data_IF_519835708256
#
_entry.id   IF_519835708256
#
_cell.length_a   1.000
_cell.length_b   1.000
_cell.length_c   1.000
_cell.angle_alpha   90.00
_cell.angle_beta   90.00
_cell.angle_gamma   90.00
#
_symmetry.space_group_name_H-M   'P 1'
#
loop_
_entity.id
_entity.type
_entity.pdbx_description
1 polymer ?
#
# COMPACT_ATOMS: atom_id res chain seq x y z
N UNK A 1 -12.21 23.74 -2.46
CA UNK A 1 -12.87 22.58 -2.79
C UNK A 1 -13.41 21.50 -3.53
N UNK A 2 -13.65 21.10 -4.15
CA UNK A 2 -15.00 20.50 -5.16
C UNK A 2 -15.01 19.09 -5.27
N UNK A 3 -16.21 18.94 -5.22
CA UNK A 3 -15.96 17.18 -5.55
C UNK A 3 -16.56 16.95 -6.73
N UNK A 4 -15.61 15.43 -7.42
CA UNK A 4 -15.63 14.83 -8.17
C UNK A 4 -16.83 14.44 -8.86
N UNK A 5 -17.84 13.85 -8.03
CA UNK A 5 -18.82 13.38 -8.50
C UNK A 5 -18.88 11.67 -9.89
N UNK A 6 -17.47 11.39 -9.52
CA UNK A 6 -17.35 10.26 -10.90
C UNK A 6 -16.87 10.97 -11.87
N UNK A 7 -16.50 12.29 -12.29
CA UNK A 7 -16.19 13.16 -13.50
C UNK A 7 -15.03 13.77 -13.33
N UNK A 8 -13.63 12.82 -13.40
CA UNK A 8 -12.64 13.80 -12.89
C UNK A 8 -11.93 15.18 -13.42
N UNK A 9 -12.17 14.85 -14.98
CA UNK A 9 -12.11 15.13 -16.04
C UNK A 9 -12.85 16.99 -16.25
N UNK A 10 -14.54 16.85 -15.84
CA UNK A 10 -14.87 17.85 -15.67
C UNK A 10 -14.83 18.55 -14.38
N UNK A 11 -14.33 17.83 -13.26
CA UNK A 11 -13.76 18.50 -12.32
C UNK A 11 -12.25 19.35 -12.27
N UNK A 12 -11.91 18.64 -13.06
CA UNK A 12 -10.56 19.86 -13.35
C UNK A 12 -10.44 20.55 -14.24
N UNK A 13 -11.54 20.96 -15.04
CA UNK A 13 -12.17 22.15 -15.97
C UNK A 13 -12.32 22.88 -14.85
N UNK A 14 -13.33 22.70 -13.95
CA UNK A 14 -14.42 23.73 -13.23
C UNK A 14 -13.46 24.07 -12.15
N UNK A 15 -12.79 23.17 -11.88
CA UNK A 15 -11.49 23.62 -10.94
C UNK A 15 -10.60 24.85 -11.61
N UNK A 16 -10.39 24.67 -12.49
CA UNK A 16 -9.49 25.66 -13.34
C UNK A 16 -10.47 26.94 -14.12
N UNK A 17 -12.07 26.69 -14.40
CA UNK A 17 -12.57 28.00 -14.50
C UNK A 17 -12.94 29.07 -13.16
N UNK A 18 -12.35 28.04 -11.98
CA UNK A 18 -12.41 28.91 -10.66
C UNK A 18 -11.48 29.92 -10.49
N UNK A 19 -10.48 29.35 -11.03
CA UNK A 19 -9.23 29.79 -10.71
C UNK A 19 -8.45 30.84 -11.72
N UNK A 20 -9.07 30.47 -13.13
CA UNK A 20 -8.54 31.63 -14.09
C UNK A 20 -8.42 33.19 -13.97
N UNK A 21 -9.58 33.52 -13.36
CA UNK A 21 -10.05 34.95 -12.75
C UNK A 21 -8.76 35.58 -12.37
N UNK A 22 -8.81 34.74 -10.89
CA UNK A 22 -7.50 35.22 -10.06
C UNK A 22 -6.19 34.69 -10.11
N UNK A 23 -5.85 33.35 -11.07
CA UNK A 23 -4.21 33.82 -11.25
C UNK A 23 -3.81 33.83 -12.52
N UNK A 24 -5.30 33.17 -13.56
CA UNK A 24 -5.20 34.03 -15.15
C UNK A 24 -3.68 34.06 -15.63
N UNK A 25 -3.42 35.04 -16.39
CA UNK A 25 -2.20 36.16 -16.66
C UNK A 25 -1.03 36.84 -15.30
N UNK A 26 -1.50 36.65 -14.01
CA UNK A 26 -0.66 37.20 -12.98
C UNK A 26 0.04 36.33 -12.29
N UNK A 27 0.26 35.10 -12.79
CA UNK A 27 1.15 33.73 -12.28
C UNK A 27 1.50 32.48 -13.06
N UNK A 28 2.45 33.23 -13.26
CA UNK A 28 3.16 31.77 -14.14
C UNK A 28 3.54 30.36 -13.46
N UNK A 29 2.61 29.52 -14.19
CA UNK A 29 2.83 28.36 -13.39
C UNK A 29 4.18 27.23 -13.81
N UNK A 30 4.91 27.67 -12.66
CA UNK A 30 6.51 27.08 -12.61
C UNK A 30 6.26 25.06 -12.80
N UNK A 31 5.63 24.35 -12.40
CA UNK A 31 4.82 23.19 -11.88
C UNK A 31 3.49 22.88 -11.80
N UNK A 32 3.60 22.00 -12.12
CA UNK A 32 1.97 20.44 -11.85
C UNK A 32 2.56 19.94 -11.41
N UNK A 33 2.12 19.38 -9.76
CA UNK A 33 1.93 18.15 -9.37
C UNK A 33 0.44 17.47 -9.38
N UNK A 34 0.65 16.32 -9.45
CA UNK A 34 -1.36 15.11 -9.53
C UNK A 34 -0.93 14.67 -8.65
N UNK A 35 -2.17 14.20 -7.40
CA UNK A 35 -2.42 12.90 -6.76
C UNK A 35 -4.07 12.51 -7.34
N UNK A 36 -3.66 11.69 -6.25
CA UNK A 36 -4.98 10.94 -6.08
C UNK A 36 -5.81 9.64 -6.88
N UNK A 37 -6.64 9.23 -7.00
CA UNK A 37 -7.12 7.80 -7.60
C UNK A 37 -7.38 8.23 -9.09
N UNK A 38 -7.37 9.47 -9.56
CA UNK A 38 -7.86 10.07 -10.82
C UNK A 38 -6.37 10.69 -11.52
N UNK A 39 -5.60 10.40 -10.49
CA UNK A 39 -4.09 11.00 -10.76
C UNK A 39 -3.27 11.10 -11.97
N UNK A 40 -3.01 9.96 -12.95
CA UNK A 40 -3.20 10.01 -14.17
C UNK A 40 -3.69 9.97 -15.33
N UNK A 41 -5.08 9.62 -15.03
CA UNK A 41 -6.26 10.18 -16.07
C UNK A 41 -5.89 12.24 -16.18
N UNK A 42 -6.23 12.46 -14.72
CA UNK A 42 -5.77 14.55 -14.91
C UNK A 42 -4.79 14.67 -14.89
N UNK A 43 -3.53 13.62 -14.69
CA UNK A 43 -1.88 14.17 -14.61
C UNK A 43 -1.62 14.41 -16.43
N UNK A 44 -2.03 13.82 -16.97
CA UNK A 44 -1.85 13.49 -18.86
C UNK A 44 -2.97 14.67 -19.82
N UNK A 45 -3.83 14.71 -19.04
CA UNK A 45 -4.97 15.46 -19.14
C UNK A 45 -4.64 17.12 -19.50
N UNK A 46 -3.75 17.26 -18.42
CA UNK A 46 -3.23 18.68 -17.63
C UNK A 46 -1.73 18.73 -18.26
N UNK A 47 -1.34 18.25 -18.68
CA UNK A 47 0.15 18.00 -18.62
C UNK A 47 1.26 18.72 -17.32
N UNK A 48 0.82 17.71 -16.44
CA UNK A 48 1.65 17.21 -15.14
C UNK A 48 3.01 17.00 -15.23
N UNK A 49 3.69 17.56 -14.69
CA UNK A 49 5.15 16.86 -14.52
C UNK A 49 5.12 16.43 -13.74
N UNK A 50 4.67 16.21 -12.72
CA UNK A 50 5.06 15.13 -11.36
C UNK A 50 3.20 14.07 -11.11
N UNK A 51 3.19 13.08 -11.27
CA UNK A 51 2.58 11.78 -11.09
C UNK A 51 3.01 11.46 -9.75
N UNK A 52 2.05 11.58 -8.96
CA UNK A 52 2.44 10.27 -7.18
C UNK A 52 1.17 10.46 -6.66
N UNK A 53 1.37 9.19 -6.15
CA UNK A 53 0.31 8.47 -5.19
C UNK A 53 -0.20 9.21 -4.04
N UNK A 54 -1.42 8.92 -3.50
CA UNK A 54 -1.43 10.07 -1.94
C UNK A 54 -0.91 9.88 -0.79
N UNK A 55 -0.06 8.71 -0.89
CA UNK A 55 0.28 8.17 0.25
C UNK A 55 1.97 9.19 0.25
N UNK A 56 2.30 8.92 -0.88
CA UNK A 56 3.66 9.94 -1.08
C UNK A 56 3.47 11.38 -0.67
N UNK A 57 2.46 11.84 -1.61
CA UNK A 57 2.03 13.23 -1.27
C UNK A 57 1.45 13.34 0.18
N UNK A 58 0.42 12.85 0.56
CA UNK A 58 0.55 13.42 2.26
C UNK A 58 1.61 13.10 3.06
N UNK A 59 2.47 12.25 2.62
CA UNK A 59 3.44 12.05 3.72
C UNK A 59 4.51 13.78 3.27
N UNK A 60 4.83 14.15 2.46
CA UNK A 60 5.11 15.63 1.91
C UNK A 60 4.52 16.65 2.66
N UNK A 61 3.11 16.53 2.32
CA UNK A 61 2.82 17.66 3.21
C UNK A 61 2.77 17.71 4.48
N UNK A 62 2.90 16.85 4.85
CA UNK A 62 3.04 16.19 6.43
C UNK A 62 4.42 16.70 6.65
N UNK A 63 5.11 16.30 5.98
CA UNK A 63 6.38 17.16 6.60
C UNK A 63 6.77 18.21 6.75
N UNK A 64 5.88 19.58 5.97
CA UNK A 64 5.87 20.37 6.30
C UNK A 64 5.77 21.51 7.58
N UNK A 65 4.85 20.25 8.21
CA UNK A 65 4.07 20.53 9.62
C UNK A 65 4.61 19.60 10.79
N UNK A 66 4.87 18.72 10.35
CA UNK A 66 5.78 17.73 11.40
C UNK A 66 6.25 16.88 10.69
N UNK A 67 7.50 16.67 10.34
CA UNK A 67 8.10 15.29 10.26
C UNK A 67 7.61 13.90 10.71
N UNK A 68 7.66 13.92 11.81
CA UNK A 68 7.62 12.38 12.65
C UNK A 68 6.37 12.22 12.85
N UNK A 69 5.35 13.21 12.49
CA UNK A 69 3.85 12.80 13.42
C UNK A 69 3.31 11.79 11.82
N UNK A 70 2.51 10.98 12.77
CA UNK A 70 1.59 9.99 11.84
C UNK A 70 0.15 10.37 11.01
N UNK A 71 0.13 10.16 9.99
CA UNK A 71 -0.66 10.79 9.51
C UNK A 71 -2.45 9.71 9.58
N UNK A 72 -3.35 10.15 9.89
CA UNK A 72 -4.81 10.31 9.65
C UNK A 72 -5.48 10.73 8.90
N UNK A 73 -5.79 10.22 7.79
CA UNK A 73 -6.19 10.72 6.50
C UNK A 73 -7.61 10.03 6.02
N UNK A 74 -8.76 10.63 6.45
CA UNK A 74 -10.41 10.35 6.46
C UNK A 74 -10.61 11.13 5.03
N UNK A 75 -10.95 10.67 4.06
CA UNK A 75 -11.81 10.99 2.89
C UNK A 75 -13.27 10.69 2.32
N UNK A 76 -13.96 10.86 1.73
CA UNK A 76 -14.90 10.70 1.09
C UNK A 76 -15.38 9.64 1.17
N UNK A 77 -14.55 8.75 0.17
CA UNK A 77 -14.56 7.17 -0.30
C UNK A 77 -13.72 5.95 0.12
N UNK A 78 -12.73 6.75 1.11
CA UNK A 78 -11.50 5.72 1.49
C UNK A 78 -10.59 6.40 2.84
N UNK A 79 -9.83 6.11 3.31
CA UNK A 79 -9.60 6.48 4.49
C UNK A 79 -7.54 5.46 4.72
N UNK A 80 -7.27 6.45 4.93
CA UNK A 80 -5.79 6.07 4.84
C UNK A 80 -4.54 6.16 6.02
N UNK A 81 -3.94 5.18 6.45
CA UNK A 81 -3.19 5.79 7.59
C UNK A 81 -1.54 5.51 7.09
N UNK A 82 -0.80 6.39 7.79
CA UNK A 82 0.56 6.56 7.31
C UNK A 82 1.37 6.45 8.52
N UNK A 83 2.30 5.65 9.02
CA UNK A 83 3.22 5.37 10.17
C UNK A 83 4.32 5.54 9.14
N UNK A 84 5.24 6.27 10.13
CA UNK A 84 6.56 6.95 9.93
C UNK A 84 7.42 7.00 10.80
N UNK A 85 8.71 6.60 10.73
CA UNK A 85 10.04 6.82 11.92
C UNK A 85 10.96 7.42 11.19
N UNK A 86 11.67 8.02 11.97
CA UNK A 86 13.05 9.29 10.83
C UNK A 86 12.21 9.95 9.74
N UNK A 87 10.70 10.62 9.85
CA UNK A 87 10.19 10.94 8.61
C UNK A 87 10.03 10.12 7.36
N UNK A 88 10.41 8.95 7.23
CA UNK A 88 10.19 7.57 6.28
C UNK A 88 8.60 7.02 6.48
N UNK A 89 7.89 6.53 6.07
CA UNK A 89 6.97 5.59 5.84
C UNK A 89 7.46 4.49 6.10
N UNK A 90 7.28 3.52 7.09
CA UNK A 90 7.88 2.47 7.89
C UNK A 90 6.43 1.45 7.24
N UNK A 91 4.85 2.01 7.54
CA UNK A 91 3.89 1.17 7.27
C UNK A 91 2.82 2.15 6.69
N UNK A 92 1.97 1.53 5.48
CA UNK A 92 0.41 2.45 5.57
C UNK A 92 -0.18 1.59 5.36
N UNK A 93 -1.62 1.80 5.83
CA UNK A 93 -2.87 1.26 5.30
C UNK A 93 -3.74 2.05 4.49
N UNK A 94 -4.57 1.21 3.50
CA UNK A 94 -5.71 2.55 2.89
C UNK A 94 -7.35 0.96 2.95
N UNK A 95 -7.94 1.91 3.66
CA UNK A 95 -9.39 1.00 3.63
C UNK A 95 -10.47 2.13 2.50
N UNK A 96 -10.03 0.99 1.25
CA UNK A 96 -10.89 1.23 -0.25
C UNK A 96 -12.23 -0.01 0.01
N UNK A 97 -12.28 -0.79 0.77
CA UNK A 97 -13.69 -1.86 0.77
C UNK A 97 -14.69 -1.75 2.06
N UNK A 98 -14.54 -0.39 2.63
CA UNK A 98 -15.69 -0.06 3.97
C UNK A 98 -15.76 1.51 3.61
N UNK A 99 -17.39 1.32 3.52
CA UNK A 99 -18.03 2.65 3.61
C UNK A 99 -17.94 3.23 5.03
N UNK A 100 -17.78 2.00 5.87
CA UNK A 100 -17.63 2.90 7.08
C UNK A 100 -16.81 3.33 7.44
N UNK A 101 -17.28 5.05 8.26
CA UNK A 101 -16.13 5.79 8.29
C UNK A 101 -15.43 6.58 7.70
N UNK A 102 -15.78 6.79 6.39
CA UNK A 102 -15.49 7.59 5.52
C UNK A 102 -16.81 8.61 5.25
N UNK A 103 -16.47 9.75 4.64
CA UNK A 103 -17.30 11.22 4.31
C UNK A 103 -18.59 10.62 3.76
N UNK A 104 -18.14 9.76 2.67
CA UNK A 104 -20.14 9.64 2.09
C UNK A 104 -20.87 8.78 3.18
N UNK A 105 -20.42 8.23 4.02
CA UNK A 105 -21.08 7.79 4.78
C UNK A 105 -21.63 8.66 5.87
N UNK A 106 -20.90 9.34 6.32
CA UNK A 106 -21.59 10.52 7.42
C UNK A 106 -22.71 11.41 6.25
N UNK A 107 -22.43 11.77 4.84
CA UNK A 107 -23.36 12.09 4.31
C UNK A 107 -24.64 11.49 4.00
N UNK A 108 -24.34 10.62 3.62
CA UNK A 108 -25.86 9.62 3.63
C UNK A 108 -26.70 9.40 5.06
N UNK A 109 -26.02 9.40 6.28
CA UNK A 109 -26.82 9.69 7.64
C UNK A 109 -26.92 10.34 7.75
N UNK A 110 -26.42 11.69 7.48
CA UNK A 110 -27.11 13.04 7.86
C UNK A 110 -27.90 13.68 6.50
N UNK A 111 -28.08 13.39 5.58
CA UNK A 111 -29.89 13.46 3.96
C UNK A 111 -30.37 12.25 5.33
N UNK A 112 -30.43 11.28 5.65
CA UNK A 112 -31.46 10.49 6.32
C UNK A 112 -31.92 10.95 7.80
N UNK A 113 -31.22 12.05 8.07
CA UNK A 113 -31.31 12.99 9.60
C UNK A 113 -31.73 14.07 9.59
N UNK A 114 -31.79 14.49 8.04
CA UNK A 114 -32.13 15.60 7.95
C UNK A 114 -31.32 17.07 8.63
N UNK A 115 -29.66 16.61 8.44
CA UNK A 115 -28.83 17.11 9.27
C UNK A 115 -28.25 17.88 8.10
N UNK A 116 -27.56 18.88 7.87
CA UNK A 116 -26.38 19.17 6.56
C UNK A 116 -25.52 19.29 7.38
N UNK A 117 -24.15 18.61 6.76
CA UNK A 117 -22.77 18.39 7.34
C UNK A 117 -21.97 19.68 6.96
N UNK A 118 -22.49 20.37 6.19
CA UNK A 118 -21.38 21.27 5.41
C UNK A 118 -21.35 22.59 5.60
N UNK A 119 -22.35 23.48 6.58
CA UNK A 119 -22.70 24.41 7.28
C UNK A 119 -22.17 24.12 8.80
N UNK A 120 -21.82 23.35 9.25
CA UNK A 120 -21.19 22.97 10.55
C UNK A 120 -22.65 22.76 11.81
N UNK A 121 -23.67 22.66 10.99
CA UNK A 121 -25.25 22.09 11.97
C UNK A 121 -24.81 20.57 12.71
N UNK A 122 -24.14 20.10 11.96
CA UNK A 122 -23.71 18.41 12.07
C UNK A 122 -22.85 18.31 13.59
N UNK A 123 -21.70 19.42 13.69
CA UNK A 123 -21.03 19.59 14.90
C UNK A 123 -21.64 20.06 15.84
N UNK A 124 -22.33 21.00 15.49
CA UNK A 124 -23.39 21.95 16.32
C UNK A 124 -24.38 21.26 17.19
N UNK A 125 -25.34 20.45 16.59
CA UNK A 125 -25.74 19.28 17.30
C UNK A 125 -25.17 18.27 18.22
N UNK A 126 -24.25 17.70 17.44
CA UNK A 126 -23.60 16.83 18.40
C UNK A 126 -22.73 17.18 19.49
N UNK A 127 -22.39 18.43 19.82
CA UNK A 127 -21.67 19.67 21.29
C UNK A 127 -22.89 19.38 21.43
N UNK A 128 -24.38 19.55 21.55
CA UNK A 128 -25.39 20.07 22.80
C UNK A 128 -25.91 18.20 23.40
N UNK A 129 -24.90 17.55 22.47
CA UNK A 129 -25.57 15.80 23.05
C UNK A 129 -25.16 15.91 24.56
N UNK A 130 -26.46 15.36 25.79
CA UNK A 130 -26.02 15.27 26.58
C UNK A 130 -25.26 13.64 26.75
N UNK A 131 -25.46 13.19 26.67
CA UNK A 131 -25.38 11.81 26.68
C UNK A 131 -24.44 10.76 24.98
N UNK A 132 -24.20 9.79 25.14
CA UNK A 132 -23.78 9.22 23.58
C UNK A 132 -23.93 7.59 23.92
N UNK A 133 -24.50 7.02 22.87
CA UNK A 133 -24.90 5.72 22.66
C UNK A 133 -24.35 4.85 21.95
N UNK A 134 -24.50 3.67 21.52
CA UNK A 134 -23.08 2.68 20.92
C UNK A 134 -24.34 2.53 19.53
N UNK A 135 -23.79 3.08 18.50
CA UNK A 135 -24.12 2.91 16.91
C UNK A 135 -23.77 1.79 16.18
N UNK A 136 -22.53 1.12 17.15
CA UNK A 136 -21.61 0.22 16.35
C UNK A 136 -20.57 0.41 15.49
N UNK A 137 -19.67 -0.01 15.17
CA UNK A 137 -18.47 0.35 15.26
C UNK A 137 -17.48 -0.76 13.54
N UNK A 138 -18.79 -1.55 12.73
CA UNK A 138 -18.13 -2.52 12.22
C UNK A 138 -18.53 -2.57 10.55
N UNK A 139 -19.85 -1.97 10.39
CA UNK A 139 -19.99 -2.04 9.12
C UNK A 139 -21.52 -0.53 8.78
N UNK A 140 -21.07 -0.11 7.42
CA UNK A 140 -21.83 1.20 7.86
C UNK A 140 -23.59 0.76 7.35
N UNK A 141 -23.68 -0.60 6.77
CA UNK A 141 -24.86 -1.11 6.41
C UNK A 141 -25.84 -1.43 8.23
N UNK A 142 -24.86 -1.68 9.02
CA UNK A 142 -25.09 -1.92 10.35
C UNK A 142 -25.66 -0.90 11.39
N UNK A 143 -24.40 0.20 10.98
CA UNK A 143 -24.46 1.38 11.66
C UNK A 143 -25.93 2.28 11.22
N UNK A 144 -25.91 2.21 9.94
CA UNK A 144 -27.39 3.14 9.73
C UNK A 144 -28.94 2.46 9.63
N UNK A 145 -28.71 0.86 10.03
CA UNK A 145 -30.20 -0.10 10.35
C UNK A 145 -30.12 1.06 12.42
N UNK A 146 -29.18 0.63 12.96
CA UNK A 146 -29.08 1.49 14.35
C UNK A 146 -29.46 2.91 14.39
N UNK A 147 -28.87 3.46 13.76
CA UNK A 147 -28.94 4.90 13.72
C UNK A 147 -30.71 4.61 13.12
N UNK A 148 -31.33 4.21 12.14
CA UNK A 148 -32.14 4.08 12.04
C UNK A 148 -33.37 3.73 13.10
N UNK A 149 -33.51 2.47 13.49
CA UNK A 149 -33.60 2.21 14.93
C UNK A 149 -33.84 3.20 16.04
N UNK A 150 -32.88 3.91 16.54
CA UNK A 150 -32.65 5.11 17.81
C UNK A 150 -33.54 5.85 17.01
N UNK A 151 -33.51 6.61 16.00
CA UNK A 151 -34.48 7.37 15.11
C UNK A 151 -36.23 6.92 15.51
N UNK A 152 -36.46 5.93 15.14
CA UNK A 152 -37.36 5.75 15.33
C UNK A 152 -38.30 5.47 16.91
N UNK A 153 -37.11 5.36 17.64
CA UNK A 153 -37.07 4.80 19.12
C UNK A 153 -37.28 6.43 20.06
N UNK A 154 -36.91 7.31 19.33
CA UNK A 154 -37.07 8.84 19.37
C UNK A 154 -35.87 9.51 19.96
N UNK A 155 -35.18 9.03 19.45
CA UNK A 155 -33.85 9.17 20.21
C UNK A 155 -33.21 10.75 19.40
N UNK A 156 -33.29 12.00 21.08
CA UNK A 156 -33.11 12.95 20.09
C UNK A 156 -31.53 13.03 18.71
N UNK A 157 -31.90 14.20 18.16
CA UNK A 157 -30.86 14.08 17.06
C UNK A 157 -29.46 14.16 17.15
N UNK A 158 -29.15 15.09 18.44
CA UNK A 158 -28.11 15.40 19.20
C UNK A 158 -27.13 14.22 19.81
N UNK A 159 -28.03 13.26 20.23
CA UNK A 159 -26.79 12.45 20.71
C UNK A 159 -26.81 11.62 19.58
N UNK A 160 -27.21 11.05 18.44
CA UNK A 160 -27.62 10.37 17.30
C UNK A 160 -26.16 11.01 17.02
N UNK A 161 -26.23 12.45 16.59
CA UNK A 161 -24.46 12.98 15.87
C UNK A 161 -23.47 12.72 16.56
N UNK A 162 -23.45 13.14 17.89
CA UNK A 162 -22.50 12.77 18.77
C UNK A 162 -21.93 11.26 18.85
N UNK A 163 -22.80 10.31 18.72
CA UNK A 163 -22.78 8.71 18.59
C UNK A 163 -22.05 8.43 17.50
N UNK A 164 -22.66 9.12 16.52
CA UNK A 164 -22.03 8.92 15.46
C UNK A 164 -20.26 9.06 14.85
N UNK A 165 -20.30 10.21 15.60
CA UNK A 165 -18.90 11.05 15.07
C UNK A 165 -18.16 10.02 16.29
N UNK A 166 -18.80 9.69 17.34
CA UNK A 166 -17.64 8.48 18.35
C UNK A 166 -17.48 7.28 17.21
N UNK A 167 -18.77 6.51 16.71
CA UNK A 167 -18.51 5.37 16.06
C UNK A 167 -17.79 5.40 14.91
N UNK A 168 -17.70 6.56 14.22
CA UNK A 168 -16.70 6.69 12.98
C UNK A 168 -15.00 6.38 13.35
N UNK A 169 -14.70 7.44 14.32
CA UNK A 169 -13.23 7.30 15.25
C UNK A 169 -13.15 5.97 15.30
N UNK A 170 -14.22 5.10 16.28
CA UNK A 170 -14.23 3.44 16.58
C UNK A 170 -13.66 2.59 15.65
N UNK A 171 -14.16 2.93 14.24
CA UNK A 171 -14.12 2.42 13.00
C UNK A 171 -13.32 1.91 12.75
N UNK A 172 -12.67 3.46 12.36
CA UNK A 172 -11.14 3.50 11.96
C UNK A 172 -10.37 3.20 12.62
N UNK A 173 -10.07 2.98 14.08
CA UNK A 173 -9.50 2.66 14.79
C UNK A 173 -9.07 1.30 15.01
N UNK A 174 -10.73 0.63 14.67
CA UNK A 174 -10.44 -0.78 14.54
C UNK A 174 -10.21 -1.64 13.31
N UNK A 175 -10.51 -0.87 12.17
CA UNK A 175 -10.12 -1.82 10.57
C UNK A 175 -8.99 -0.96 10.12
N UNK A 176 -9.05 0.12 9.84
CA UNK A 176 -7.87 1.13 9.35
C UNK A 176 -5.94 0.93 10.44
N UNK A 177 -6.31 1.20 11.64
CA UNK A 177 -5.32 1.09 12.62
C UNK A 177 -4.92 -0.60 12.86
N UNK A 178 -6.12 -1.02 13.41
CA UNK A 178 -5.86 -2.56 14.14
C UNK A 178 -4.71 -2.17 14.87
N UNK A 179 -3.87 -3.46 15.16
CA UNK A 179 -2.84 -3.74 16.07
C UNK A 179 -1.48 -3.11 15.83
N UNK A 180 -1.79 -1.81 14.74
CA UNK A 180 -0.43 -1.10 14.67
C UNK A 180 -0.27 0.02 15.65
N UNK A 181 0.85 0.24 16.07
CA UNK A 181 1.14 1.40 17.06
C UNK A 181 1.62 2.81 16.46
N UNK A 182 0.67 3.62 16.42
CA UNK A 182 1.30 4.72 16.13
C UNK A 182 2.34 5.62 17.26
N UNK A 183 2.76 6.73 16.56
CA UNK A 183 3.99 7.66 17.70
C UNK A 183 2.88 8.46 18.46
N UNK A 184 3.63 9.81 18.81
CA UNK A 184 2.94 10.15 19.84
C UNK A 184 1.95 11.48 19.36
N UNK A 185 2.94 11.98 17.71
CA UNK A 185 2.57 12.72 17.08
C UNK A 185 1.60 12.29 15.91
N UNK A 186 0.34 12.57 15.98
CA UNK A 186 -0.55 12.63 14.98
C UNK A 186 -0.99 13.55 14.03
N UNK A 187 -1.00 13.64 12.24
CA UNK A 187 -1.60 14.96 12.07
C UNK A 187 -3.26 13.71 11.37
N UNK A 188 -4.27 14.87 11.36
CA UNK A 188 -5.67 14.27 10.96
C UNK A 188 -5.57 14.97 9.58
N UNK A 189 -5.62 14.47 8.29
CA UNK A 189 -6.20 15.51 7.45
C UNK A 189 -7.07 14.38 6.56
N UNK A 190 -7.64 15.16 5.39
CA UNK A 190 -9.32 15.24 4.69
C UNK A 190 -10.48 15.80 5.08
N UNK A 191 -11.47 15.70 4.17
CA UNK A 191 -12.42 16.27 4.69
C UNK A 191 -13.43 16.18 5.05
N UNK A 192 -13.64 14.75 6.31
CA UNK A 192 -14.16 14.49 7.40
C UNK A 192 -13.75 15.24 8.32
N UNK A 193 -12.50 15.72 8.15
CA UNK A 193 -12.15 16.14 9.75
C UNK A 193 -12.60 18.10 9.44
N UNK A 194 -13.46 18.70 8.44
CA UNK A 194 -13.74 19.57 8.74
C UNK A 194 -15.40 19.53 9.80
N UNK A 195 -15.59 18.70 10.65
CA UNK A 195 -17.06 18.16 11.19
C UNK A 195 -15.83 18.24 12.66
N UNK A 196 -15.95 19.74 13.14
CA UNK A 196 -15.47 19.08 14.27
C UNK A 196 -16.05 18.81 15.92
N UNK A 197 -16.50 17.43 15.54
CA UNK A 197 -17.56 16.67 16.86
C UNK A 197 -16.80 16.10 15.83
N UNK A 198 -16.31 15.49 15.09
CA UNK A 198 -15.34 13.93 14.17
C UNK A 198 -13.92 14.19 14.77
N UNK A 199 -13.77 15.30 14.82
CA UNK A 199 -12.35 15.72 15.15
C UNK A 199 -12.06 15.26 16.50
N UNK A 200 -13.24 16.10 17.52
CA UNK A 200 -13.43 15.68 18.91
C UNK A 200 -13.31 14.39 19.37
N UNK A 201 -14.29 13.18 18.44
CA UNK A 201 -14.24 12.34 18.57
C UNK A 201 -12.92 11.34 18.29
N UNK A 202 -11.61 11.63 17.69
CA UNK A 202 -10.73 11.16 17.05
C UNK A 202 -9.66 11.47 18.24
N UNK A 203 -9.69 12.74 18.91
CA UNK A 203 -8.59 13.53 19.78
C UNK A 203 -8.86 13.04 21.01
N UNK A 204 -10.82 12.18 21.21
CA UNK A 204 -10.63 11.21 22.87
C UNK A 204 -10.56 10.29 22.24
N UNK A 205 -10.52 9.25 21.36
CA UNK A 205 -9.86 7.93 20.49
C UNK A 205 -8.66 7.49 21.04
N UNK A 206 -8.14 9.27 20.70
CA UNK A 206 -6.30 8.93 20.59
C UNK A 206 -6.21 9.77 21.93
N UNK A 207 -6.49 9.60 23.10
CA UNK A 207 -6.12 10.33 24.35
C UNK A 207 -4.68 9.76 24.72
N UNK A 208 -3.91 10.94 25.22
CA UNK A 208 -2.35 10.76 25.76
C UNK A 208 -1.71 11.32 23.86
N UNK A 209 -2.12 11.39 22.92
CA UNK A 209 -0.95 11.48 21.94
C UNK A 209 -1.60 13.16 21.55
N UNK A 210 -0.52 13.49 20.68
CA UNK A 210 -0.37 14.77 20.47
C UNK A 210 -1.25 14.95 18.92
N UNK A 211 -2.18 15.28 18.90
CA UNK A 211 -3.35 15.92 17.72
C UNK A 211 -2.75 17.24 16.80
N UNK A 212 -2.59 16.99 15.26
CA UNK A 212 -2.39 18.05 14.87
C UNK A 212 -3.67 18.03 13.44
N UNK A 213 -4.42 19.33 13.82
CA UNK A 213 -5.51 19.14 12.47
C UNK A 213 -5.50 20.41 11.25
N UNK A 214 -4.59 20.68 10.13
CA UNK A 214 -4.06 21.51 9.73
C UNK A 214 -5.43 22.17 9.38
N UNK A 215 -4.81 23.28 8.80
CA UNK A 215 -6.10 24.72 8.29
C UNK A 215 -6.25 24.05 6.77
N UNK A 216 -5.78 23.79 5.80
CA UNK A 216 -6.00 22.78 4.78
C UNK A 216 -5.70 21.68 4.59
N UNK A 217 -6.61 20.78 5.57
CA UNK A 217 -6.82 19.53 5.79
C UNK A 217 -7.18 18.88 4.49
N UNK A 218 -8.44 18.97 3.91
CA UNK A 218 -8.65 18.68 2.91
C UNK A 218 -7.94 19.03 1.71
N UNK A 219 -7.16 19.46 0.79
CA UNK A 219 -5.93 19.77 0.58
C UNK A 219 -4.42 19.90 0.57
N UNK A 220 -4.42 18.90 1.75
CA UNK A 220 -3.17 18.29 1.83
C UNK A 220 -2.59 17.29 0.97
N UNK A 221 -3.32 16.64 0.50
CA UNK A 221 -2.49 15.64 -0.69
C UNK A 221 -2.49 16.80 -1.97
N UNK A 222 -2.67 17.52 -2.51
CA UNK A 222 -2.69 18.46 -3.30
C UNK A 222 -1.27 19.32 -3.02
N UNK A 223 -1.38 20.18 -1.90
CA UNK A 223 0.03 20.69 -1.34
C UNK A 223 1.11 20.05 -1.46
N UNK A 224 1.09 18.67 -0.95
CA UNK A 224 2.31 18.19 -1.23
C UNK A 224 2.48 17.48 -2.58
N UNK A 225 1.39 17.07 -3.64
CA UNK A 225 1.83 17.02 -4.79
C UNK A 225 2.57 18.63 -5.26
N UNK A 226 2.48 19.56 -5.15
CA UNK A 226 2.73 21.00 -5.89
C UNK A 226 4.45 20.87 -4.80
N UNK A 227 4.61 20.63 -3.39
CA UNK A 227 5.58 20.41 -3.19
C UNK A 227 6.64 19.62 -3.89
N UNK A 228 6.45 18.48 -4.39
CA UNK A 228 7.09 17.51 -4.85
C UNK A 228 7.41 17.64 -6.08
N UNK A 229 6.30 18.47 -7.03
CA UNK A 229 6.60 19.00 -8.22
C UNK A 229 7.73 19.87 -8.09
N UNK A 230 7.89 21.10 -7.11
CA UNK A 230 8.74 22.26 -7.21
C UNK A 230 10.28 21.77 -6.74
N UNK A 231 10.16 20.40 -5.98
CA UNK A 231 11.51 19.99 -5.98
C UNK A 231 11.97 19.03 -6.98
N UNK A 232 11.26 18.47 -7.90
CA UNK A 232 11.60 17.44 -8.90
C UNK A 232 12.12 18.41 -9.86
N UNK A 233 11.27 19.62 -10.44
CA UNK A 233 11.76 20.48 -11.38
C UNK A 233 12.84 21.16 -11.25
N UNK A 234 12.99 21.99 -9.88
CA UNK A 234 14.37 22.71 -9.61
C UNK A 234 14.35 23.77 -10.78
N UNK A 235 13.26 24.02 -10.92
CA UNK A 235 13.24 25.31 -11.96
C UNK A 235 13.37 24.93 -13.49
N UNK A 236 13.30 24.03 -13.93
CA UNK A 236 12.66 23.56 -15.37
C UNK A 236 11.77 23.50 -15.33
N UNK A 237 11.32 24.24 -16.97
CA UNK A 237 10.12 24.37 -17.85
C UNK A 237 9.02 23.63 -17.36
N UNK A 238 7.77 23.57 -17.32
CA UNK A 238 6.33 22.97 -17.14
C UNK A 238 6.28 22.61 -18.59
N UNK A 239 5.47 21.50 -18.29
CA UNK A 239 4.64 20.69 -19.15
C UNK A 239 3.24 21.02 -19.14
N UNK A 240 3.03 22.14 -18.33
CA UNK A 240 1.57 22.07 -18.17
C UNK A 240 0.95 23.09 -19.59
N UNK A 241 -0.04 22.62 -19.62
CA UNK A 241 -0.67 22.50 -21.31
C UNK A 241 -1.53 24.07 -21.31
N UNK A 242 -1.23 24.78 -19.80
CA UNK A 242 -2.60 25.95 -19.51
C UNK A 242 -3.91 26.08 -19.67
N UNK A 243 -4.22 26.66 -18.28
CA UNK A 243 -5.54 26.68 -18.44
C UNK A 243 -6.66 27.00 -18.84
N UNK A 244 -6.80 27.54 -19.82
CA UNK A 244 -7.81 27.53 -21.28
C UNK A 244 -7.47 26.66 -21.90
N UNK A 245 -6.57 26.22 -22.40
CA UNK A 245 -6.29 25.08 -23.28
C UNK A 245 -6.88 23.63 -22.56
N UNK A 246 -6.83 23.70 -21.40
CA UNK A 246 -7.14 22.51 -20.74
C UNK A 246 -9.27 22.55 -20.60
N UNK A 247 -9.89 23.84 -20.19
CA UNK A 247 -11.08 23.93 -20.29
C UNK A 247 -11.86 23.58 -21.90
N UNK A 248 -11.09 24.16 -22.94
CA UNK A 248 -11.68 24.06 -23.93
C UNK A 248 -11.17 22.61 -24.62
N UNK A 249 -10.27 21.93 -24.03
CA UNK A 249 -10.44 20.29 -24.71
C UNK A 249 -11.16 19.50 -24.57
N UNK A 250 -11.80 18.95 -25.16
CA UNK A 250 -12.85 17.47 -25.26
C UNK A 250 -12.39 16.58 -25.66
N UNK A 251 -12.01 15.59 -24.55
CA UNK A 251 -12.02 14.05 -24.79
C UNK A 251 -12.69 13.24 -24.64
N UNK A 252 -12.67 12.37 -25.44
CA UNK A 252 -13.39 11.12 -25.77
C UNK A 252 -13.19 10.35 -24.81
N UNK A 253 -14.37 10.58 -24.30
CA UNK A 253 -13.89 8.63 -22.27
C UNK A 253 -14.66 7.38 -22.91
N UNK A 254 -14.21 6.38 -23.11
CA UNK A 254 -14.89 5.36 -23.54
C UNK A 254 -14.71 4.39 -22.44
N UNK A 255 -15.03 3.71 -22.52
CA UNK A 255 -14.49 2.30 -21.15
C UNK A 255 -14.82 1.00 -21.93
N UNK A 256 -13.84 -0.27 -21.15
CA UNK A 256 -13.87 -1.38 -21.36
C UNK A 256 -13.79 -2.86 -20.08
N UNK A 257 -14.05 -3.75 -20.48
CA UNK A 257 -13.75 -4.23 -19.21
C UNK A 257 -12.62 -5.06 -19.40
N UNK A 258 -11.84 -5.30 -18.82
CA UNK A 258 -10.22 -5.84 -18.87
C UNK A 258 -10.30 -7.32 -18.29
N UNK A 259 -10.52 -8.66 -19.09
CA UNK A 259 -10.65 -10.30 -19.34
C UNK A 259 -9.75 -10.71 -18.77
N UNK A 260 -8.20 -10.10 -18.35
CA UNK A 260 -6.85 -10.75 -17.73
C UNK A 260 -7.19 -11.35 -16.93
N UNK A 261 -7.87 -11.29 -15.84
CA UNK A 261 -8.02 -11.88 -14.59
C UNK A 261 -9.05 -11.52 -13.94
N UNK A 262 -9.63 -12.66 -13.20
CA UNK A 262 -11.09 -12.78 -12.68
C UNK A 262 -11.81 -11.29 -12.01
N UNK A 263 -10.50 -10.44 -11.55
CA UNK A 263 -10.99 -9.14 -11.03
C UNK A 263 -11.85 -7.84 -12.40
N UNK A 264 -12.33 -8.19 -13.29
CA UNK A 264 -12.68 -7.98 -14.70
C UNK A 264 -13.12 -6.30 -14.40
N UNK A 265 -11.72 -5.40 -14.54
CA UNK A 265 -11.27 -4.32 -14.09
C UNK A 265 -12.22 -3.52 -15.39
N UNK A 266 -13.09 -2.36 -15.32
CA UNK A 266 -13.44 -1.46 -15.71
C UNK A 266 -12.19 -0.70 -15.97
N UNK A 267 -11.96 -0.38 -17.31
CA UNK A 267 -10.84 0.72 -17.68
C UNK A 267 -11.29 1.22 -18.43
N UNK A 268 -10.86 2.85 -18.59
CA UNK A 268 -11.26 3.93 -18.81
C UNK A 268 -10.16 3.96 -19.88
N UNK A 269 -10.39 4.57 -21.59
CA UNK A 269 -9.64 4.70 -22.78
C UNK A 269 -10.27 6.35 -22.62
N UNK A 270 -9.17 7.42 -22.89
CA UNK A 270 -9.15 8.38 -23.00
C UNK A 270 -8.92 9.02 -24.25
N UNK A 271 -9.43 10.03 -25.13
CA UNK A 271 -8.90 10.31 -26.18
C UNK A 271 -8.86 11.64 -26.63
N UNK A 272 -7.43 11.99 -26.67
CA UNK A 272 -7.29 13.32 -27.05
C UNK A 272 -7.18 13.71 -29.00
N UNK A 273 -7.93 14.47 -29.20
CA UNK A 273 -7.48 14.86 -30.87
C UNK A 273 -5.91 14.99 -30.86
N UNK A 274 -4.97 14.61 -31.97
CA UNK A 274 -3.32 14.46 -31.73
C UNK A 274 -2.75 14.17 -30.62
N UNK A 275 -3.13 13.68 -29.77
CA UNK A 275 -2.56 12.87 -28.44
C UNK A 275 -2.60 11.15 -28.84
N UNK A 276 -1.94 10.23 -28.47
CA UNK A 276 -2.08 8.75 -28.18
C UNK A 276 -2.82 8.47 -26.88
N UNK A 277 -3.71 7.36 -27.39
CA UNK A 277 -4.77 7.10 -26.57
C UNK A 277 -4.46 6.63 -25.28
N UNK A 278 -4.93 7.30 -23.69
CA UNK A 278 -4.22 6.93 -22.62
C UNK A 278 -5.55 5.98 -21.82
N UNK A 279 -4.88 4.77 -20.73
CA UNK A 279 -5.60 4.01 -20.29
C UNK A 279 -5.24 4.05 -18.94
N UNK A 280 -6.58 3.94 -17.97
CA UNK A 280 -6.63 3.74 -17.10
C UNK A 280 -8.05 3.16 -15.88
N UNK A 281 -7.62 3.43 -14.56
CA UNK A 281 -8.82 2.15 -13.89
C UNK A 281 -8.36 0.29 -14.09
N UNK A 282 -7.46 0.44 -14.19
CA UNK A 282 -6.33 -0.72 -13.81
C UNK A 282 -6.15 -0.93 -12.32
N UNK A 283 -6.61 -2.22 -11.90
CA UNK A 283 -6.16 -2.84 -10.51
C UNK A 283 -4.78 -3.26 -10.32
N UNK A 284 -3.99 -3.88 -11.04
CA UNK A 284 -2.84 -4.00 -11.13
C UNK A 284 -2.04 -2.86 -11.67
N UNK A 285 -2.34 -2.02 -12.22
CA UNK A 285 -1.37 -0.81 -12.63
C UNK A 285 -1.31 -0.68 -14.24
N UNK A 286 -1.52 -2.22 -14.79
CA UNK A 286 -1.16 -2.51 -16.34
C UNK A 286 -1.61 -1.80 -17.31
N UNK A 287 -2.22 -1.00 -17.38
CA UNK A 287 -2.82 0.12 -17.86
C UNK A 287 -2.16 2.22 -17.65
N UNK A 288 -2.57 1.89 -16.39
CA UNK A 288 -2.31 3.14 -15.58
C UNK A 288 -0.93 3.75 -15.62
N UNK A 289 0.15 2.65 -16.31
CA UNK A 289 1.77 2.83 -15.82
C UNK A 289 2.29 3.35 -16.84
N UNK A 290 1.95 3.66 -18.13
CA UNK A 290 2.00 3.72 -19.73
C UNK A 290 3.16 5.31 -19.45
N UNK A 291 3.04 6.26 -18.43
CA UNK A 291 3.93 6.49 -18.35
C UNK A 291 5.62 5.94 -17.87
N UNK A 292 6.29 5.78 -18.96
CA UNK A 292 7.75 5.40 -19.57
C UNK A 292 8.70 6.20 -18.23
N UNK A 293 9.35 5.63 -17.38
CA UNK A 293 10.33 6.10 -16.53
C UNK A 293 11.31 4.92 -17.08
N UNK A 294 12.45 6.05 -17.58
CA UNK A 294 13.94 5.17 -17.40
C UNK A 294 13.85 4.56 -16.07
N UNK A 295 14.54 3.54 -16.19
CA UNK A 295 14.91 2.64 -14.91
C UNK A 295 15.91 3.58 -13.83
N UNK A 296 15.34 3.97 -12.83
CA UNK A 296 16.54 5.02 -11.65
C UNK A 296 16.95 3.80 -10.91
N UNK A 297 17.92 3.86 -10.57
CA UNK A 297 19.19 3.06 -9.62
C UNK A 297 18.68 3.18 -8.00
N UNK A 298 17.65 2.86 -7.24
CA UNK A 298 17.15 2.67 -6.36
C UNK A 298 17.72 1.73 -4.70
N UNK A 299 17.60 2.38 -3.71
CA UNK A 299 18.41 1.56 -2.83
C UNK A 299 17.90 0.65 -2.54
N UNK A 300 16.88 -0.14 -3.29
CA UNK A 300 16.47 -1.79 -3.37
C UNK A 300 17.61 -2.55 -4.54
N UNK A 301 18.11 -1.95 -5.34
CA UNK A 301 18.83 -2.28 -6.11
C UNK A 301 20.07 -2.63 -5.78
N UNK A 302 20.88 -1.34 -4.92
CA UNK A 302 21.95 -1.51 -4.07
C UNK A 302 21.77 -2.84 -2.56
N UNK A 303 20.51 -2.58 -2.36
CA UNK A 303 20.54 -3.60 -1.09
C UNK A 303 20.41 -5.62 -2.15
N UNK A 304 20.02 -5.30 -2.67
CA UNK A 304 20.30 -6.40 -4.16
C UNK A 304 21.53 -6.84 -4.56
N UNK A 305 22.21 -5.80 -4.48
CA UNK A 305 23.85 -6.38 -5.20
C UNK A 305 24.85 -6.36 -3.42
N UNK A 306 23.98 -5.25 -2.36
CA UNK A 306 25.08 -6.37 -1.27
C UNK A 306 24.43 -7.99 -0.83
N UNK A 307 23.25 -8.17 -1.05
CA UNK A 307 22.95 -9.15 -0.33
C UNK A 307 23.61 -10.71 -1.48
N UNK A 308 23.87 -10.38 -2.50
CA UNK A 308 24.70 -11.41 -3.19
C UNK A 308 25.59 -11.02 -3.81
N UNK A 309 26.38 -10.53 -3.23
CA UNK A 309 27.40 -9.77 -3.05
C UNK A 309 28.85 -11.03 -3.54
N UNK A 310 28.93 -11.53 -2.27
CA UNK A 310 29.40 -12.93 -2.21
C UNK A 310 28.68 -14.01 -2.97
N UNK A 311 28.36 -13.81 -4.03
CA UNK A 311 27.85 -14.80 -5.00
C UNK A 311 29.04 -15.04 -5.85
N UNK A 312 29.00 -16.67 -6.21
CA UNK A 312 30.08 -16.36 -7.24
C UNK A 312 29.29 -18.25 -7.99
N UNK A 313 29.23 -17.79 -8.54
CA UNK A 313 28.50 -18.68 -9.94
C UNK A 313 29.73 -19.88 -10.40
N UNK A 314 29.18 -21.19 -9.73
CA UNK A 314 30.23 -22.20 -10.17
C UNK A 314 31.61 -22.38 -9.94
N UNK A 315 31.52 -21.56 -8.63
CA UNK A 315 33.45 -21.38 -8.27
C UNK A 315 33.71 -22.95 -7.45
N UNK A 316 32.93 -23.37 -7.15
CA UNK A 316 33.42 -25.11 -6.38
C UNK A 316 33.59 -26.02 -7.27
N UNK A 317 34.47 -27.28 -6.28
CA UNK A 317 34.33 -28.67 -7.17
C UNK A 317 33.49 -29.72 -6.67
N UNK A 318 32.64 -29.52 -6.21
CA UNK A 318 31.53 -30.81 -5.29
C UNK A 318 30.02 -30.65 -5.82
N UNK A 319 29.19 -31.15 -5.40
CA UNK A 319 27.74 -30.98 -5.89
C UNK A 319 26.96 -29.75 -6.73
N UNK A 320 26.54 -29.63 -7.62
CA UNK A 320 25.51 -28.44 -7.96
C UNK A 320 24.69 -28.14 -6.76
N UNK A 321 24.14 -27.31 -6.27
CA UNK A 321 23.24 -26.76 -5.16
C UNK A 321 22.43 -25.34 -5.36
N UNK A 322 21.48 -25.89 -6.09
CA UNK A 322 20.55 -24.71 -6.17
C UNK A 322 19.81 -23.38 -5.13
N UNK A 323 19.84 -22.27 -4.95
CA UNK A 323 18.98 -21.71 -3.91
C UNK A 323 17.97 -20.68 -4.88
N UNK A 324 16.71 -21.35 -4.93
CA UNK A 324 15.46 -20.37 -5.10
C UNK A 324 15.61 -18.93 -5.10
N UNK A 325 15.58 -18.17 -6.12
CA UNK A 325 15.53 -16.48 -5.43
C UNK A 325 14.04 -15.99 -4.86
N UNK A 326 13.48 -16.44 -4.01
CA UNK A 326 12.04 -16.36 -3.79
C UNK A 326 12.09 -16.13 -2.13
N UNK A 327 11.25 -15.36 -1.55
CA UNK A 327 11.12 -15.00 -0.05
C UNK A 327 12.41 -15.36 0.52
N UNK A 328 12.29 -15.96 1.39
CA UNK A 328 13.34 -15.73 2.59
C UNK A 328 14.74 -16.03 2.40
N UNK A 329 15.07 -16.49 1.01
CA UNK A 329 16.35 -16.40 -0.26
C UNK A 329 17.09 -14.93 -0.07
N UNK A 330 15.92 -14.13 -0.45
CA UNK A 330 16.63 -12.65 -0.25
C UNK A 330 16.97 -11.84 1.04
N UNK A 331 16.17 -12.29 2.17
CA UNK A 331 16.66 -11.61 3.33
C UNK A 331 18.33 -12.61 4.41
N UNK A 332 18.16 -14.10 4.03
CA UNK A 332 19.07 -14.85 4.49
C UNK A 332 20.34 -14.68 3.52
N UNK A 333 20.51 -14.27 2.15
CA UNK A 333 21.16 -14.75 0.83
C UNK A 333 22.68 -15.02 1.47
N UNK A 334 23.29 -13.40 1.98
CA UNK A 334 24.59 -14.14 2.69
C UNK A 334 25.20 -15.44 3.12
N UNK A 335 23.85 -15.36 4.59
CA UNK A 335 24.17 -16.88 5.04
C UNK A 335 24.00 -18.05 4.58
N UNK A 336 23.05 -18.53 3.49
CA UNK A 336 22.94 -19.37 2.86
C UNK A 336 24.05 -19.54 1.48
N UNK A 337 24.63 -18.32 0.93
CA UNK A 337 25.51 -18.55 0.17
C UNK A 337 26.83 -18.58 0.69
N UNK A 338 26.98 -18.07 2.05
CA UNK A 338 28.09 -18.36 3.09
C UNK A 338 28.46 -20.01 3.22
N UNK A 339 27.54 -20.16 3.78
CA UNK A 339 27.31 -21.97 3.90
C UNK A 339 27.77 -22.67 2.61
N UNK A 340 27.16 -22.18 1.82
CA UNK A 340 27.14 -23.32 0.53
C UNK A 340 28.52 -23.25 0.35
N UNK A 341 29.08 -21.77 0.31
CA UNK A 341 30.44 -21.67 -0.29
C UNK A 341 31.52 -22.32 0.46
N UNK A 342 31.35 -22.33 1.40
CA UNK A 342 32.35 -23.04 2.58
C UNK A 342 32.50 -24.43 2.40
N UNK A 343 31.56 -24.98 2.05
CA UNK A 343 31.03 -26.90 1.91
C UNK A 343 31.99 -26.95 0.45
N UNK A 344 32.29 -25.91 -0.29
CA UNK A 344 33.19 -26.39 -1.92
C UNK A 344 32.34 -26.48 -2.97
N UNK A 345 30.85 -26.36 -2.73
CA UNK A 345 30.03 -26.70 -3.52
C UNK A 345 29.97 -25.68 -4.64
N UNK A 346 29.27 -26.27 -5.71
CA UNK A 346 28.77 -25.48 -6.82
C UNK A 346 27.26 -24.82 -7.01
N UNK A 347 27.31 -23.63 -6.25
CA UNK A 347 25.89 -22.54 -6.36
C UNK A 347 25.44 -22.47 -6.98
N UNK A 348 24.47 -22.46 -7.41
CA UNK A 348 23.80 -21.94 -8.32
C UNK A 348 21.98 -20.94 -7.64
N UNK A 349 22.42 -19.96 -8.02
CA UNK A 349 20.81 -19.13 -8.22
C UNK A 349 19.95 -19.35 -9.35
N UNK A 350 18.51 -19.53 -9.23
CA UNK A 350 17.38 -19.41 -10.03
C UNK A 350 17.49 -17.97 -10.68
N UNK A 351 17.08 -17.32 -11.61
CA UNK A 351 17.25 -16.27 -12.46
C UNK A 351 16.78 -15.19 -11.66
N UNK A 352 16.05 -14.00 -11.71
CA UNK A 352 15.47 -13.06 -11.60
C UNK A 352 14.53 -13.63 -12.30
N UNK A 353 13.00 -13.18 -11.48
CA UNK A 353 11.77 -13.46 -12.00
C UNK A 353 11.04 -13.05 -13.47
N UNK A 354 11.23 -13.96 -13.90
CA UNK A 354 11.00 -13.28 -16.01
C UNK A 354 9.16 -13.89 -15.79
N UNK A 355 9.16 -13.45 -16.63
CA UNK A 355 7.37 -13.81 -17.50
C UNK A 355 7.37 -15.79 -17.41
N UNK A 356 8.41 -15.93 -17.66
CA UNK A 356 8.42 -17.48 -17.80
C UNK A 356 8.30 -18.39 -16.75
N UNK A 357 8.94 -17.70 -15.36
CA UNK A 357 9.10 -18.18 -13.96
C UNK A 357 7.62 -18.22 -13.87
N UNK A 358 6.69 -16.61 -13.93
CA UNK A 358 5.53 -16.40 -13.57
C UNK A 358 4.77 -17.52 -14.16
N UNK A 359 4.76 -17.61 -15.05
CA UNK A 359 3.73 -18.43 -15.43
C UNK A 359 3.83 -19.78 -15.44
N UNK A 360 5.01 -20.35 -15.23
CA UNK A 360 5.37 -21.94 -14.92
C UNK A 360 4.92 -21.77 -12.67
N UNK A 361 5.21 -20.41 -12.30
CA UNK A 361 4.87 -20.52 -11.30
C UNK A 361 3.17 -20.57 -10.93
N UNK A 362 2.32 -19.93 -11.65
CA UNK A 362 0.68 -20.04 -11.87
C UNK A 362 0.36 -21.35 -11.68
N UNK A 363 0.96 -22.26 -13.00
CA UNK A 363 0.44 -24.29 -13.50
C UNK A 363 0.95 -24.57 -12.26
N UNK A 364 2.19 -24.31 -11.68
CA UNK A 364 2.65 -25.13 -11.15
C UNK A 364 1.80 -25.12 -9.22
N UNK A 365 1.42 -24.17 -9.33
CA UNK A 365 0.86 -23.57 -7.76
C UNK A 365 0.10 -24.42 -7.36
N UNK A 366 -0.03 -25.23 -6.15
CA UNK A 366 -0.96 -26.13 -5.43
C UNK A 366 -2.73 -25.16 -5.30
N UNK A 367 -2.17 -24.18 -4.85
CA UNK A 367 -3.37 -23.00 -4.58
C UNK A 367 -3.55 -22.07 -4.81
N UNK A 368 -4.64 -21.25 -4.42
CA UNK A 368 -4.52 -19.51 -4.87
C UNK A 368 -4.10 -18.81 -3.57
N UNK A 369 -2.63 -19.01 -3.35
CA UNK A 369 -1.60 -18.87 -2.23
C UNK A 369 -1.20 -17.13 -3.28
N UNK A 370 -0.45 -16.09 -2.07
CA UNK A 370 -0.04 -14.71 -2.31
C UNK A 370 0.60 -14.83 -3.60
N UNK A 371 1.14 -14.44 -4.32
CA UNK A 371 2.03 -14.17 -5.55
C UNK A 371 3.52 -14.33 -5.15
N UNK A 372 4.10 -14.03 -3.76
CA UNK A 372 5.43 -14.52 -3.61
C UNK A 372 5.63 -15.98 -3.24
N UNK A 373 4.75 -16.44 -2.77
CA UNK A 373 4.62 -18.27 -2.79
C UNK A 373 4.26 -18.88 -3.32
N UNK A 374 3.69 -18.31 -4.78
CA UNK A 374 3.46 -18.78 -6.50
C UNK A 374 4.55 -19.00 -6.99
N UNK A 375 5.42 -17.85 -7.08
CA UNK A 375 6.77 -17.47 -7.22
C UNK A 375 7.97 -18.29 -7.26
N UNK A 376 7.98 -19.07 -5.78
CA UNK A 376 8.74 -19.62 -5.39
C UNK A 376 8.72 -21.31 -6.35
N UNK A 377 7.56 -20.97 -6.65
CA UNK A 377 7.19 -23.05 -7.37
C UNK A 377 7.94 -22.87 -8.83
N UNK A 378 8.20 -21.61 -9.27
CA UNK A 378 8.48 -21.34 -10.74
C UNK A 378 10.03 -21.50 -10.89
N UNK A 379 10.68 -20.50 -9.66
CA UNK A 379 12.01 -20.30 -8.99
C UNK A 379 12.45 -21.81 -8.61
N UNK A 380 12.08 -22.95 -8.07
CA UNK A 380 11.99 -24.38 -7.78
C UNK A 380 12.07 -25.26 -8.99
N UNK A 381 10.99 -25.08 -9.78
CA UNK A 381 11.36 -25.36 -11.37
C UNK A 381 12.42 -25.63 -11.54
N UNK A 382 12.45 -24.13 -11.97
CA UNK A 382 14.15 -23.56 -12.94
C UNK A 382 15.03 -24.25 -12.43
N UNK A 383 15.32 -24.83 -11.03
CA UNK A 383 16.59 -25.22 -10.58
C UNK A 383 16.59 -26.88 -10.78
N UNK A 384 15.26 -27.61 -11.19
CA UNK A 384 15.46 -28.98 -11.07
C UNK A 384 16.38 -30.25 -11.61
N UNK A 385 17.23 -29.40 -12.47
CA UNK A 385 18.55 -29.96 -13.22
C UNK A 385 19.68 -30.09 -12.24
N UNK A 386 19.65 -29.52 -10.99
CA UNK A 386 20.96 -29.04 -9.59
C UNK A 386 20.87 -30.26 -8.79
N UNK A 387 22.41 -31.04 -8.55
CA UNK A 387 21.93 -32.13 -7.44
C UNK A 387 21.44 -32.06 -6.58
N UNK A 388 21.10 -30.31 -5.91
CA UNK A 388 20.30 -30.71 -4.42
C UNK A 388 20.16 -29.00 -4.72
N UNK A 389 18.60 -28.75 -3.97
CA UNK A 389 18.13 -27.44 -3.89
C UNK A 389 18.27 -27.47 -2.09
N UNK A 390 18.88 -26.11 -1.87
CA UNK A 390 18.86 -25.72 -0.51
C UNK A 390 17.45 -24.72 -0.14
N UNK A 391 16.50 -24.76 0.53
CA UNK A 391 15.15 -24.03 0.63
C UNK A 391 14.85 -24.23 2.17
N UNK A 392 15.24 -23.23 3.12
CA UNK A 392 14.86 -23.04 4.37
C UNK A 392 13.38 -23.28 5.16
N UNK A 393 13.36 -23.66 5.94
CA UNK A 393 12.01 -23.57 6.70
C UNK A 393 11.98 -22.61 7.75
N UNK A 394 11.77 -21.56 7.43
CA UNK A 394 12.26 -20.10 8.54
C UNK A 394 11.32 -20.21 9.85
N UNK A 395 11.19 -20.24 10.75
CA UNK A 395 9.91 -20.63 11.91
C UNK A 395 10.17 -19.03 12.65
N UNK A 396 11.07 -19.00 13.23
CA UNK A 396 11.19 -17.60 14.35
C UNK A 396 12.51 -17.23 14.22
N UNK A 397 12.34 -15.46 13.91
CA UNK A 397 13.52 -14.96 13.29
C UNK A 397 13.99 -13.90 14.22
N UNK A 398 13.57 -14.39 15.12
CA UNK A 398 14.68 -13.76 16.40
C UNK A 398 14.14 -14.20 17.83
N UNK A 399 14.90 -13.79 19.17
CA UNK A 399 14.78 -13.84 20.33
C UNK A 399 13.51 -14.39 21.16
N UNK A 400 12.73 -15.56 21.63
CA UNK A 400 11.93 -15.06 22.52
C UNK A 400 11.57 -14.36 23.23
N UNK A 401 10.56 -13.50 23.50
CA UNK A 401 10.28 -12.16 24.43
C UNK A 401 8.99 -12.76 24.92
N UNK A 402 9.06 -14.03 26.16
CA UNK A 402 7.83 -14.24 26.61
C UNK A 402 6.94 -14.67 25.80
N UNK A 403 5.97 -15.45 25.40
CA UNK A 403 5.01 -15.94 25.22
C UNK A 403 3.82 -15.58 23.99
N UNK A 404 3.87 -14.03 24.32
CA UNK A 404 2.92 -13.02 23.70
C UNK A 404 3.80 -12.43 22.43
N UNK A 405 5.13 -12.10 22.69
CA UNK A 405 6.08 -11.59 21.19
C UNK A 405 6.98 -12.52 21.02
N UNK A 406 6.40 -12.95 19.88
CA UNK A 406 7.47 -14.38 19.10
C UNK A 406 7.72 -13.63 17.82
N UNK A 407 8.34 -13.66 17.17
CA UNK A 407 9.12 -13.22 16.17
C UNK A 407 8.60 -14.34 14.61
N UNK A 408 7.25 -14.50 14.82
CA UNK A 408 6.91 -15.76 13.64
C UNK A 408 6.69 -15.28 12.30
N UNK A 409 7.13 -15.96 11.32
CA UNK A 409 7.37 -16.27 9.94
C UNK A 409 5.71 -16.16 9.77
N UNK A 410 5.50 -15.68 7.81
CA UNK A 410 4.12 -16.10 7.82
C UNK A 410 4.34 -17.32 7.66
N UNK A 411 2.99 -18.49 8.45
CA UNK A 411 3.06 -19.99 7.96
C UNK A 411 3.00 -20.66 7.17
N UNK A 412 2.64 -19.75 5.75
CA UNK A 412 2.30 -20.57 4.30
C UNK A 412 4.25 -20.14 3.76
N UNK A 413 5.24 -19.33 4.37
CA UNK A 413 6.64 -19.06 4.63
C UNK A 413 7.06 -20.40 5.39
N UNK A 414 6.54 -20.55 6.10
CA UNK A 414 7.03 -22.32 6.97
C UNK A 414 7.01 -23.02 6.46
N UNK A 415 5.68 -23.64 6.07
CA UNK A 415 5.10 -24.64 4.97
C UNK A 415 5.68 -24.93 3.27
N UNK A 416 6.11 -23.49 2.89
CA UNK A 416 6.72 -23.61 1.27
C UNK A 416 7.49 -24.51 1.22
N UNK A 417 8.96 -24.55 1.99
CA UNK A 417 9.71 -25.88 1.41
C UNK A 417 9.00 -26.88 1.15
N UNK A 418 7.87 -27.32 2.21
CA UNK A 418 7.33 -28.77 2.11
C UNK A 418 6.41 -28.61 0.86
N UNK A 419 5.73 -27.55 1.09
CA UNK A 419 4.77 -27.67 -0.39
C UNK A 419 5.35 -27.81 -1.91
N UNK A 420 6.45 -26.98 -1.76
CA UNK A 420 6.80 -27.04 -3.13
C UNK A 420 7.82 -28.24 -3.42
N UNK A 421 8.00 -29.15 -2.19
CA UNK A 421 8.71 -30.82 -2.36
C UNK A 421 7.80 -31.75 -2.89
N UNK A 422 6.45 -31.38 -2.24
CA UNK A 422 5.31 -32.13 -3.02
C UNK A 422 4.41 -31.64 -4.07
N UNK A 423 4.25 -30.76 -4.40
CA UNK A 423 4.11 -29.69 -5.38
C UNK A 423 5.35 -30.38 -6.81
N UNK A 424 6.27 -30.19 -6.60
CA UNK A 424 7.21 -30.52 -8.02
C UNK A 424 7.92 -32.10 -8.04
N UNK A 425 7.61 -32.70 -6.92
CA UNK A 425 8.38 -34.35 -6.79
C UNK A 425 10.02 -34.30 -6.72
N UNK A 426 10.26 -33.31 -5.47
CA UNK A 426 11.36 -32.77 -5.48
C UNK A 426 12.21 -34.10 -4.79
N UNK A 427 11.65 -34.83 -3.91
CA UNK A 427 11.89 -35.63 -3.13
C UNK A 427 12.93 -35.57 -2.19
N UNK A 428 14.21 -36.38 -1.67
CA UNK A 428 15.65 -35.97 -1.30
C UNK A 428 16.35 -34.90 -1.92
N UNK A 429 15.64 -34.21 -2.85
CA UNK A 429 17.13 -33.49 -3.30
C UNK A 429 16.68 -31.65 -2.96
N UNK A 430 15.82 -31.38 -2.66
CA UNK A 430 15.32 -30.77 -1.48
C UNK A 430 15.81 -31.11 -0.29
N UNK A 431 16.75 -29.96 0.32
CA UNK A 431 17.30 -29.81 1.64
C UNK A 431 16.91 -28.59 2.34
N UNK A 432 15.64 -28.38 3.55
CA UNK A 432 15.12 -28.47 4.75
C UNK A 432 15.49 -27.49 5.67
N UNK A 433 16.83 -26.87 5.65
CA UNK A 433 17.18 -26.38 6.74
C UNK A 433 16.01 -25.94 7.74
N UNK A 434 16.06 -26.28 9.09
CA UNK A 434 15.30 -25.29 9.99
C UNK A 434 15.96 -23.93 10.42
N UNK A 435 15.48 -22.61 10.19
CA UNK A 435 15.48 -21.73 10.91
C UNK A 435 14.87 -21.27 11.95
N UNK A 436 15.23 -21.30 13.27
CA UNK A 436 14.81 -20.67 14.40
C UNK A 436 15.74 -20.37 15.77
N UNK A 437 15.71 -18.77 15.76
CA UNK A 437 16.46 -17.46 16.55
C UNK A 437 15.87 -17.52 17.66
N UNK A 438 14.84 -18.68 18.20
CA UNK A 438 14.07 -18.28 19.30
C UNK A 438 14.72 -18.52 20.58
N UNK A 439 15.87 -19.59 20.66
CA UNK A 439 16.77 -19.99 21.72
C UNK A 439 17.57 -19.93 21.38
N UNK A 440 18.27 -18.94 20.51
CA UNK A 440 19.87 -19.32 20.02
C UNK A 440 19.83 -19.53 18.67
N UNK A 441 21.32 -20.02 18.47
CA UNK A 441 21.19 -20.26 16.94
C UNK A 441 21.70 -21.81 17.06
N UNK A 442 21.78 -22.49 17.80
CA UNK A 442 22.21 -23.95 17.97
C UNK A 442 21.55 -25.06 17.19
N UNK A 443 19.76 -24.69 17.30
CA UNK A 443 19.04 -25.68 16.55
C UNK A 443 18.96 -25.53 14.75
N UNK A 444 19.35 -23.86 14.43
CA UNK A 444 20.03 -24.00 13.35
C UNK A 444 20.96 -24.46 12.62
N UNK A 445 22.28 -23.79 13.32
CA UNK A 445 23.43 -24.57 13.16
C UNK A 445 23.52 -25.97 12.91
N UNK A 446 22.81 -26.76 13.85
CA UNK A 446 22.72 -28.24 13.58
C UNK A 446 21.54 -28.49 12.63
N UNK A 447 20.72 -28.17 12.12
CA UNK A 447 19.71 -28.55 10.37
C UNK A 447 20.48 -28.27 9.56
N UNK A 448 21.08 -27.07 10.01
CA UNK A 448 22.34 -26.93 8.55
C UNK A 448 23.14 -28.22 8.38
N UNK A 449 24.06 -28.06 9.36
CA UNK A 449 25.29 -29.37 9.50
C UNK A 449 24.50 -30.99 8.87
N UNK A 450 23.04 -30.85 9.18
CA UNK A 450 22.94 -32.55 8.78
C UNK A 450 22.29 -31.83 7.26
N UNK A 451 21.99 -30.60 6.75
CA UNK A 451 22.06 -30.89 5.30
C UNK A 451 23.15 -30.98 4.96
N UNK A 452 24.34 -30.35 5.34
CA UNK A 452 25.75 -30.82 4.71
C UNK A 452 26.28 -31.90 4.61
N UNK A 453 25.87 -33.26 5.84
CA UNK A 453 26.09 -34.50 5.73
C UNK A 453 25.29 -35.34 4.42
N UNK A 454 23.89 -35.06 4.53
CA UNK A 454 23.32 -35.25 3.21
C UNK A 454 23.93 -34.71 1.92
N UNK A 455 24.94 -33.68 1.81
CA UNK A 455 25.66 -33.67 0.36
C UNK A 455 26.76 -34.62 0.17
N UNK A 456 27.43 -35.02 1.51
CA UNK A 456 28.83 -35.15 1.74
C UNK A 456 28.44 -36.87 0.65
N UNK A 457 27.45 -37.68 0.63
CA UNK A 457 27.19 -38.58 -0.08
C UNK A 457 27.57 -38.62 -1.53
N UNK A 458 27.79 -37.32 -1.96
CA UNK A 458 27.89 -36.88 -3.36
C UNK A 458 28.95 -36.18 -3.70
N UNK A 459 29.73 -35.85 -2.69
CA UNK A 459 30.53 -34.85 -2.73
C UNK A 459 32.35 -35.94 -2.65
N UNK A 460 32.27 -37.04 -2.60
CA UNK A 460 33.13 -38.23 -2.51
C UNK A 460 33.57 -39.07 -3.51
N UNK A 461 32.00 -38.52 -4.62
CA UNK A 461 31.92 -39.61 -5.78
C UNK A 461 32.78 -38.79 -7.03
#
# INVERSE_FOLDING_TARGET
YLMTAGRPVEAIKEVFRNLLPDIGDNARIAGVGITGSGRYLVGSFVGADLIKNEITAQTRAAADIDPEADIIEVGGQDSKLVIKRNGVVVDYQMNKACAAGTGSFIDELAEQLGVHVQDGEFATLAFEAPHTIDLGSRCAAFMGQAVASVQQEGVPIEVITASLSNSIAANYLSKVLGNRKLGDKVILTGAVFYNDAVVSAFQRALEGKTTIVPEHKEVSGAIGAALLAKEELGGKGSKFKGFQNVIDSNPKITTFTCKICDMNCTISRMEIPGEKPTFYGSRCDLFDSTISRERMETAFDEREKLLFKEYREKDGTGPTVGIPRALIAYDYAPMLIAFLNELGVNVVLSSKTTKQIMEQAVELSYTDSCFPIKVLHGHAESLKDVDFILYPSAIRMGVKEGDENQKYTCPLVQASPYIIRQALDMGKELLIPTIDFSRGDDLTIDSFADCAVQMEGRIQA
#
